data_IF_802130587530
#
_entry.id   IF_802130587530
#
_cell.length_a   1.000
_cell.length_b   1.000
_cell.length_c   1.000
_cell.angle_alpha   90.00
_cell.angle_beta   90.00
_cell.angle_gamma   90.00
#
_symmetry.space_group_name_H-M   'P 1'
#
loop_
_entity.id
_entity.type
_entity.pdbx_description
1 polymer ?
#
# COMPACT_ATOMS: atom_id res chain seq x y z
N UNK A 1 18.71 8.17 22.93
CA UNK A 1 19.20 8.77 21.99
C UNK A 1 19.85 9.59 20.77
N UNK A 2 19.39 8.80 19.88
CA UNK A 2 20.38 8.36 18.51
C UNK A 2 19.17 7.87 17.59
N UNK A 3 17.93 8.57 17.49
CA UNK A 3 16.94 8.85 16.60
C UNK A 3 16.83 9.85 15.89
N UNK A 4 17.52 11.00 16.03
CA UNK A 4 17.25 12.47 15.65
C UNK A 4 18.19 12.82 14.75
N UNK A 5 19.41 11.90 14.49
CA UNK A 5 20.22 12.85 14.09
C UNK A 5 20.51 11.88 12.08
N UNK A 6 19.35 11.55 11.88
CA UNK A 6 19.77 11.32 10.24
C UNK A 6 18.28 11.24 9.27
N UNK A 7 17.17 12.08 10.39
CA UNK A 7 16.15 12.17 9.10
C UNK A 7 16.49 12.98 7.76
N UNK A 8 17.60 14.04 8.18
CA UNK A 8 18.17 14.76 6.82
C UNK A 8 18.23 13.69 5.71
N UNK A 9 19.37 13.05 6.10
CA UNK A 9 20.07 11.87 4.90
C UNK A 9 19.00 11.15 4.70
N UNK A 10 17.77 11.08 5.43
CA UNK A 10 16.72 9.80 4.86
C UNK A 10 15.81 10.42 3.90
N UNK A 11 15.82 12.08 3.85
CA UNK A 11 15.33 13.04 3.09
C UNK A 11 16.14 13.23 1.64
N UNK A 12 17.30 12.96 1.96
CA UNK A 12 18.03 12.94 0.10
C UNK A 12 17.19 12.75 -0.96
N UNK A 13 17.61 12.79 -1.90
CA UNK A 13 17.36 12.24 -3.16
C UNK A 13 17.76 10.52 -3.09
N UNK A 14 17.01 9.73 -3.45
CA UNK A 14 17.61 8.24 -2.77
C UNK A 14 17.71 7.54 -4.38
N UNK A 15 16.90 7.94 -5.14
CA UNK A 15 16.82 7.22 -6.92
C UNK A 15 17.39 8.59 -8.04
N UNK A 16 18.16 8.15 -9.09
CA UNK A 16 18.22 9.13 -9.74
C UNK A 16 16.95 8.52 -11.00
N UNK A 17 16.43 9.40 -11.20
CA UNK A 17 14.94 9.27 -12.24
C UNK A 17 15.50 8.43 -13.88
N UNK A 18 16.54 8.98 -14.42
CA UNK A 18 17.21 8.10 -15.13
C UNK A 18 17.76 6.75 -15.12
N UNK A 19 17.72 6.27 -13.93
CA UNK A 19 18.29 5.09 -13.47
C UNK A 19 17.20 4.08 -12.83
N UNK A 20 15.72 4.18 -12.74
CA UNK A 20 14.46 3.88 -12.37
C UNK A 20 14.60 2.24 -13.05
N UNK A 21 14.76 1.50 -12.43
CA UNK A 21 14.91 -0.15 -13.08
C UNK A 21 13.14 -0.56 -12.70
N UNK A 22 12.44 -0.57 -14.13
CA UNK A 22 11.34 -1.46 -14.32
C UNK A 22 11.04 -2.86 -14.08
N UNK A 23 12.21 -3.64 -14.20
CA UNK A 23 12.58 -5.33 -14.29
C UNK A 23 11.31 -5.65 -13.41
N UNK A 24 11.07 -5.26 -12.22
CA UNK A 24 10.59 -5.70 -10.66
C UNK A 24 8.90 -5.71 -11.41
N UNK A 25 8.72 -5.12 -12.97
CA UNK A 25 7.14 -5.34 -13.41
C UNK A 25 7.31 -6.28 -14.38
N UNK A 26 8.29 -7.18 -14.43
CA UNK A 26 7.80 -8.14 -15.72
C UNK A 26 6.88 -9.20 -14.90
N UNK A 27 5.93 -9.69 -15.73
CA UNK A 27 4.96 -10.62 -15.39
C UNK A 27 5.83 -12.27 -15.38
N UNK A 28 5.40 -13.14 -14.73
CA UNK A 28 5.76 -14.42 -13.91
C UNK A 28 5.24 -15.27 -14.82
N UNK A 29 5.72 -16.46 -14.99
CA UNK A 29 5.15 -17.76 -15.68
C UNK A 29 4.75 -18.29 -14.65
N UNK A 30 4.48 -18.15 -13.47
CA UNK A 30 3.96 -18.78 -12.63
C UNK A 30 3.53 -18.17 -11.05
N UNK A 31 2.58 -18.55 -10.20
CA UNK A 31 2.26 -17.87 -9.40
C UNK A 31 3.25 -18.10 -8.26
N UNK A 32 3.82 -17.62 -7.30
CA UNK A 32 4.78 -17.25 -6.27
C UNK A 32 4.70 -18.90 -5.56
N UNK A 33 5.66 -19.99 -6.05
CA UNK A 33 5.58 -21.08 -5.75
C UNK A 33 5.90 -21.82 -4.10
N UNK A 34 6.44 -20.98 -3.45
CA UNK A 34 6.18 -21.11 -2.24
C UNK A 34 4.81 -20.86 -1.46
N UNK A 35 3.54 -20.24 -1.97
CA UNK A 35 2.64 -20.04 -1.65
C UNK A 35 1.71 -21.09 -2.38
N UNK A 36 1.86 -21.09 -3.26
CA UNK A 36 0.82 -21.88 -4.34
C UNK A 36 0.93 -23.22 -5.13
N UNK A 37 0.07 -24.18 -4.39
CA UNK A 37 0.16 -25.58 -4.72
C UNK A 37 -0.31 -25.69 -5.85
N UNK A 38 0.22 -26.37 -6.81
CA UNK A 38 -0.34 -26.55 -8.30
C UNK A 38 -0.77 -24.99 -9.06
N UNK A 39 -0.98 -23.92 -8.72
CA UNK A 39 -1.40 -22.92 -8.98
C UNK A 39 -2.81 -22.70 -8.63
N UNK A 40 -3.76 -24.15 -7.86
CA UNK A 40 -5.31 -24.68 -7.47
C UNK A 40 -5.00 -23.90 -5.98
N UNK A 41 -4.54 -23.91 -5.18
CA UNK A 41 -4.23 -24.18 -3.46
C UNK A 41 -3.30 -23.29 -2.91
N UNK A 42 -3.80 -22.53 -1.83
CA UNK A 42 -2.51 -21.62 -1.08
C UNK A 42 -2.08 -22.56 -0.19
N UNK A 43 -0.86 -22.76 0.18
CA UNK A 43 0.02 -24.20 0.96
C UNK A 43 -0.75 -24.07 2.32
N UNK A 44 -1.01 -25.35 2.72
CA UNK A 44 -2.21 -25.12 4.15
C UNK A 44 -1.32 -24.17 5.11
N UNK A 45 -0.47 -24.77 5.70
CA UNK A 45 0.06 -24.01 6.61
C UNK A 45 0.44 -22.19 6.56
N UNK A 46 0.64 -21.79 5.12
CA UNK A 46 0.17 -20.35 5.01
C UNK A 46 -1.19 -20.64 5.13
N UNK A 47 -1.87 -21.01 4.37
CA UNK A 47 -3.46 -20.52 4.97
C UNK A 47 -3.85 -20.63 6.13
N UNK A 48 -3.45 -21.16 7.26
CA UNK A 48 -4.01 -21.67 8.12
C UNK A 48 -3.49 -20.50 9.55
N UNK A 49 -1.86 -19.80 9.13
CA UNK A 49 -1.32 -18.69 9.20
C UNK A 49 -2.37 -17.29 9.19
N UNK A 50 -2.38 -17.18 7.61
CA UNK A 50 -3.31 -15.77 7.51
C UNK A 50 -3.89 -15.90 8.00
N UNK A 51 -5.25 -16.66 8.40
CA UNK A 51 -6.50 -16.93 8.42
C UNK A 51 -6.22 -16.97 10.01
N UNK A 52 -5.24 -16.83 10.81
CA UNK A 52 -4.99 -17.25 12.30
C UNK A 52 -4.79 -15.63 12.51
N UNK A 53 -4.15 -14.56 11.63
CA UNK A 53 -3.86 -13.65 11.66
C UNK A 53 -4.86 -12.63 11.36
N UNK A 54 -5.49 -12.79 10.29
CA UNK A 54 -6.87 -12.27 10.51
C UNK A 54 -7.95 -12.13 11.23
N UNK A 55 -8.16 -13.26 11.91
CA UNK A 55 -9.06 -13.46 13.24
C UNK A 55 -8.80 -12.54 14.07
N UNK A 56 -7.53 -12.89 14.66
CA UNK A 56 -6.71 -11.92 16.11
C UNK A 56 -6.64 -10.71 15.68
N UNK A 57 -6.79 -9.81 14.40
CA UNK A 57 -6.66 -8.88 13.89
C UNK A 57 -8.01 -8.23 14.07
N UNK A 58 -9.25 -9.01 13.44
CA UNK A 58 -10.42 -8.77 13.84
C UNK A 58 -11.40 -8.85 15.39
N UNK A 59 -10.74 -9.49 15.46
CA UNK A 59 -10.92 -9.93 17.37
C UNK A 59 -10.64 -8.45 18.06
N UNK A 60 -9.36 -7.89 17.71
CA UNK A 60 -9.12 -6.79 18.72
C UNK A 60 -9.69 -5.68 18.33
N UNK A 61 -10.54 -5.55 17.27
CA UNK A 61 -11.37 -4.38 16.81
C UNK A 61 -12.56 -4.17 17.84
N UNK A 62 -13.15 -5.68 18.81
CA UNK A 62 -13.98 -5.72 19.86
C UNK A 62 -15.81 -5.77 18.92
N UNK A 63 -15.43 -5.94 17.82
CA UNK A 63 -17.29 -5.64 17.02
C UNK A 63 -17.65 -6.74 17.25
N UNK A 64 -18.52 -7.36 18.38
CA UNK A 64 -18.77 -8.73 18.27
C UNK A 64 -19.90 -9.12 18.13
N UNK A 65 -21.03 -7.74 17.35
CA UNK A 65 -22.15 -8.04 16.72
C UNK A 65 -22.01 -8.22 15.12
N UNK A 66 -20.16 -8.17 14.71
CA UNK A 66 -20.08 -8.45 13.15
C UNK A 66 -20.30 -9.41 12.83
N UNK A 67 -20.46 -10.10 12.23
CA UNK A 67 -19.85 -10.94 10.87
C UNK A 67 -18.63 -11.16 10.22
N UNK A 68 -17.67 -12.16 10.56
CA UNK A 68 -16.63 -12.51 9.96
C UNK A 68 -17.11 -13.07 8.56
N UNK A 69 -17.30 -12.46 7.27
CA UNK A 69 -17.79 -12.90 6.61
C UNK A 69 -16.63 -13.56 5.48
N UNK A 70 -15.35 -13.13 5.17
CA UNK A 70 -14.97 -14.34 4.41
C UNK A 70 -13.47 -13.28 5.07
N UNK A 71 -12.56 -13.79 4.70
CA UNK A 71 -10.97 -13.59 4.21
C UNK A 71 -10.46 -14.09 3.31
N UNK A 72 -9.95 -12.96 2.88
CA UNK A 72 -9.57 -13.10 1.15
C UNK A 72 -7.62 -12.64 1.37
N UNK A 73 -7.20 -13.49 0.25
CA UNK A 73 -5.57 -12.86 0.09
C UNK A 73 -5.90 -12.73 -1.72
N UNK A 74 -5.35 -10.96 -1.70
CA UNK A 74 -5.34 -10.57 -3.30
C UNK A 74 -3.75 -10.51 -3.19
N UNK A 75 -3.96 -9.26 -4.58
CA UNK A 75 -2.71 -8.05 -4.61
C UNK A 75 -1.48 -9.12 -5.33
N UNK A 76 -0.68 -8.64 -5.62
CA UNK A 76 0.52 -9.21 -6.21
C UNK A 76 0.97 -10.88 -6.42
N UNK A 77 1.37 -11.34 -5.10
CA UNK A 77 1.63 -12.54 -4.48
C UNK A 77 0.42 -13.41 -5.01
N UNK A 78 -0.95 -12.56 -4.74
CA UNK A 78 -2.22 -13.72 -5.89
C UNK A 78 -2.16 -13.46 -6.91
N UNK A 79 -1.20 -13.21 -7.95
CA UNK A 79 -1.29 -12.69 -9.31
C UNK A 79 -0.04 -13.12 -9.97
N UNK A 80 0.40 -13.11 -10.73
CA UNK A 80 1.57 -13.44 -11.66
C UNK A 80 2.74 -11.88 -11.83
N UNK A 81 2.07 -11.11 -10.77
CA UNK A 81 2.59 -9.43 -10.69
C UNK A 81 3.45 -9.57 -9.53
N UNK A 82 3.94 -10.67 -9.11
CA UNK A 82 5.04 -11.08 -7.73
C UNK A 82 6.07 -10.67 -7.84
N UNK A 83 7.33 -9.70 -7.13
CA UNK A 83 8.41 -8.95 -6.95
C UNK A 83 8.78 -9.78 -5.41
N UNK A 84 10.18 -8.95 -5.23
CA UNK A 84 10.87 -8.96 -3.94
C UNK A 84 10.22 -7.78 -3.14
N UNK A 85 9.18 -6.95 -3.66
CA UNK A 85 8.44 -5.75 -3.38
C UNK A 85 7.23 -5.85 -3.00
N UNK A 86 6.85 -7.78 -2.91
CA UNK A 86 5.48 -7.49 -2.96
C UNK A 86 5.21 -7.97 -1.25
N UNK A 87 4.33 -7.47 -0.87
CA UNK A 87 3.15 -7.92 0.18
C UNK A 87 2.15 -8.88 0.36
N UNK A 88 1.82 -9.39 1.00
CA UNK A 88 0.98 -10.34 1.34
C UNK A 88 -0.66 -9.77 1.74
N UNK A 89 -1.29 -9.15 0.76
CA UNK A 89 -2.65 -8.17 1.11
C UNK A 89 -3.88 -8.95 1.21
N UNK A 90 -3.85 -9.25 3.00
CA UNK A 90 -5.00 -9.81 3.68
C UNK A 90 -6.28 -8.89 3.87
N UNK A 91 -7.27 -9.65 3.32
CA UNK A 91 -8.66 -8.87 3.49
C UNK A 91 -9.85 -9.23 4.49
N UNK A 92 -10.05 -8.61 5.25
CA UNK A 92 -11.05 -9.02 5.91
C UNK A 92 -12.29 -8.68 5.95
N UNK A 93 -13.09 -9.68 5.41
CA UNK A 93 -14.73 -8.71 5.02
C UNK A 93 -15.68 -8.80 5.42
N UNK A 94 -16.34 -7.51 5.70
CA UNK A 94 -17.61 -7.75 6.64
C UNK A 94 -18.53 -6.93 5.98
N UNK A 95 -19.56 -6.57 6.82
CA UNK A 95 -20.83 -5.76 5.94
C UNK A 95 -20.61 -4.43 6.82
N UNK A 96 -20.39 -3.35 6.26
CA UNK A 96 -19.98 -1.79 7.30
C UNK A 96 -21.85 -1.59 7.59
N UNK A 97 -22.80 -2.27 7.44
CA UNK A 97 -23.98 -1.81 7.60
C UNK A 97 -24.29 -2.85 8.88
N UNK A 98 -23.17 -3.42 9.55
CA UNK A 98 -23.33 -3.92 10.93
C UNK A 98 -22.81 -3.61 11.46
N UNK A 99 -21.86 -2.52 11.26
CA UNK A 99 -21.28 -1.85 11.88
C UNK A 99 -21.42 -0.77 13.00
N UNK A 100 -22.23 0.46 11.74
CA UNK A 100 -22.90 1.79 12.31
C UNK A 100 -23.27 2.07 11.19
N UNK A 101 -24.49 2.80 11.21
CA UNK A 101 -25.63 3.63 10.14
C UNK A 101 -24.21 4.74 9.45
N UNK A 102 -23.22 5.41 10.58
CA UNK A 102 -22.62 6.53 10.20
C UNK A 102 -21.20 5.58 9.09
N UNK A 103 -21.67 5.63 7.73
CA UNK A 103 -20.69 4.83 6.99
C UNK A 103 -19.73 5.64 6.55
N UNK A 104 -19.58 6.82 6.98
CA UNK A 104 -18.35 7.68 7.48
C UNK A 104 -17.24 7.60 7.91
N UNK A 105 -18.17 7.54 9.04
CA UNK A 105 -16.82 6.80 10.21
C UNK A 105 -16.59 5.64 10.61
N UNK A 106 -17.92 5.00 9.93
CA UNK A 106 -17.15 3.12 10.03
C UNK A 106 -15.74 3.30 8.88
N UNK A 107 -15.89 3.66 8.01
CA UNK A 107 -15.01 3.73 6.99
C UNK A 107 -13.59 3.78 7.27
N UNK A 108 -13.60 5.08 8.01
CA UNK A 108 -12.77 6.09 8.83
C UNK A 108 -11.94 5.41 9.94
N UNK A 109 -12.97 4.91 10.79
CA UNK A 109 -12.97 3.53 12.07
C UNK A 109 -12.16 2.76 12.11
N UNK A 110 -12.52 1.97 10.65
CA UNK A 110 -12.05 0.41 10.25
C UNK A 110 -10.03 0.59 9.12
N UNK A 111 -10.55 1.39 8.08
CA UNK A 111 -9.07 2.12 7.78
C UNK A 111 -7.83 2.51 8.31
N UNK A 112 -8.23 3.34 9.92
CA UNK A 112 -7.41 3.52 10.98
C UNK A 112 -6.80 2.60 11.60
N UNK A 113 -7.90 1.61 12.12
CA UNK A 113 -7.52 0.29 12.55
C UNK A 113 -6.70 -0.50 12.27
N UNK A 114 -6.62 -0.97 11.10
CA UNK A 114 -6.06 -1.46 9.78
C UNK A 114 -4.26 -0.65 9.69
N UNK A 115 -4.58 0.23 9.74
CA UNK A 115 -3.63 1.22 9.37
C UNK A 115 -2.95 0.94 10.72
N UNK A 116 -3.42 1.16 12.10
CA UNK A 116 -2.52 1.51 13.14
C UNK A 116 -2.12 -0.37 13.50
N UNK A 117 -2.72 -1.54 12.84
CA UNK A 117 -2.18 -2.66 13.17
C UNK A 117 -0.64 -3.05 12.36
N UNK A 118 -0.90 -2.73 11.08
CA UNK A 118 0.35 -2.74 10.39
C UNK A 118 1.31 -1.73 10.38
N UNK A 119 1.58 -1.05 11.16
CA UNK A 119 2.17 -0.21 11.99
C UNK A 119 2.68 -0.38 13.33
N UNK A 120 2.37 -1.25 14.12
CA UNK A 120 2.65 -2.19 14.96
C UNK A 120 2.41 -3.30 15.09
N UNK A 121 2.47 -3.83 13.50
CA UNK A 121 3.43 -5.38 13.68
C UNK A 121 3.91 -5.08 12.33
N UNK A 122 5.05 -6.45 12.79
CA UNK A 122 5.63 -6.40 11.27
C UNK A 122 5.69 -8.27 11.73
N UNK A 123 4.45 -8.37 10.86
CA UNK A 123 4.44 -10.21 10.49
C UNK A 123 5.06 -10.69 9.47
N UNK A 124 5.87 -10.93 9.25
CA UNK A 124 6.67 -12.15 7.96
C UNK A 124 6.04 -13.26 7.69
N UNK A 125 6.00 -13.97 6.47
CA UNK A 125 5.40 -15.32 5.66
C UNK A 125 6.84 -15.14 4.82
N UNK A 126 7.23 -16.57 4.42
CA UNK A 126 8.35 -16.65 3.86
C UNK A 126 9.51 -15.52 3.12
N UNK A 127 9.24 -14.15 4.20
CA UNK A 127 9.89 -13.06 3.87
C UNK A 127 9.09 -11.65 3.47
N UNK A 128 7.62 -12.12 3.05
CA UNK A 128 6.50 -11.22 2.58
C UNK A 128 6.24 -10.55 3.95
N UNK A 129 5.96 -9.71 3.93
CA UNK A 129 5.27 -8.78 5.19
C UNK A 129 3.78 -9.17 4.98
N UNK A 130 3.42 -9.38 5.54
CA UNK A 130 1.10 -9.40 6.11
C UNK A 130 0.67 -8.09 6.40
N UNK A 131 0.06 -7.57 5.66
CA UNK A 131 -0.90 -6.32 5.41
C UNK A 131 -2.32 -6.81 6.11
N UNK A 132 -3.06 -6.16 6.69
CA UNK A 132 -4.25 -6.52 6.82
C UNK A 132 -5.16 -5.03 6.70
N UNK A 133 -6.47 -5.80 6.14
CA UNK A 133 -7.14 -4.62 5.61
C UNK A 133 -8.54 -5.30 5.79
N UNK A 134 -9.68 -4.11 6.35
CA UNK A 134 -11.10 -4.44 6.38
C UNK A 134 -11.69 -3.82 4.98
N UNK A 135 -12.22 -4.80 4.58
CA UNK A 135 -12.95 -4.50 3.21
C UNK A 135 -14.61 -4.88 3.45
N UNK A 136 -15.13 -3.72 2.66
CA UNK A 136 -16.81 -3.60 2.78
C UNK A 136 -17.00 -4.99 2.05
N UNK A 137 -18.12 -6.04 2.33
CA UNK A 137 -18.59 -6.85 1.11
C UNK A 137 -19.57 -6.27 0.12
N UNK A 138 -19.63 -4.90 0.06
CA UNK A 138 -20.46 -4.24 -1.15
C UNK A 138 -19.64 -3.60 -1.77
N UNK A 139 -18.16 -3.33 -1.57
CA UNK A 139 -17.22 -2.42 -2.16
C UNK A 139 -16.95 -3.57 -3.43
N UNK A 140 -17.11 -3.08 -5.00
CA UNK A 140 -16.82 -3.41 -6.18
C UNK A 140 -15.39 -3.75 -5.90
N UNK A 141 -15.24 -5.01 -6.62
CA UNK A 141 -13.84 -5.82 -6.73
C UNK A 141 -13.07 -4.88 -7.86
N UNK A 142 -11.60 -5.00 -8.10
CA UNK A 142 -10.66 -4.44 -9.30
C UNK A 142 -9.42 -5.26 -9.58
N UNK A 143 -9.59 -6.15 -8.31
CA UNK A 143 -8.62 -7.11 -8.17
C UNK A 143 -8.36 -8.29 -9.36
N UNK A 144 -7.46 -8.82 -10.19
CA UNK A 144 -7.30 -10.05 -11.17
C UNK A 144 -6.85 -10.84 -9.50
N UNK A 145 -7.05 -11.77 -9.39
CA UNK A 145 -6.97 -12.59 -8.08
C UNK A 145 -6.81 -12.19 -6.70
N UNK A 146 -8.36 -13.31 -6.82
CA UNK A 146 -9.14 -13.29 -5.36
C UNK A 146 -8.96 -14.65 -4.57
N UNK A 147 -8.78 -15.14 -3.71
CA UNK A 147 -8.43 -16.50 -2.90
C UNK A 147 -9.02 -16.32 -1.67
N UNK A 148 -10.14 -16.70 -1.27
CA UNK A 148 -10.83 -16.71 0.22
C UNK A 148 -9.85 -17.80 0.77
N UNK A 149 -9.25 -17.46 1.39
CA UNK A 149 -8.05 -18.30 3.32
C UNK A 149 -9.48 -19.01 3.44
N UNK A 150 -10.70 -18.82 4.01
CA UNK A 150 -11.73 -19.14 4.66
C UNK A 150 -11.97 -20.41 4.26
N UNK A 151 -12.52 -20.36 2.52
CA UNK A 151 -13.07 -21.49 2.01
C UNK A 151 -11.93 -22.11 1.15
N UNK A 152 -10.74 -21.98 1.52
CA UNK A 152 -9.91 -22.33 0.56
C UNK A 152 -10.17 -22.58 -1.32
N UNK A 153 -10.65 -21.79 -1.44
CA UNK A 153 -10.82 -21.81 -3.39
C UNK A 153 -10.69 -20.24 -3.47
N UNK A 154 -10.26 -20.45 -5.37
CA UNK A 154 -10.28 -19.36 -5.94
C UNK A 154 -12.03 -18.62 -5.55
N UNK A 155 -11.93 -17.03 -5.58
CA UNK A 155 -13.20 -16.58 -5.95
C UNK A 155 -12.84 -15.67 -7.38
N UNK A 156 -11.76 -15.70 -7.77
CA UNK A 156 -11.54 -15.16 -9.16
C UNK A 156 -10.15 -15.43 -9.08
N UNK A 157 -9.40 -16.61 -10.17
CA UNK A 157 -8.26 -17.16 -10.45
C UNK A 157 -7.72 -15.57 -11.43
N UNK A 158 -6.83 -16.09 -10.67
CA UNK A 158 -5.78 -14.77 -12.05
C UNK A 158 -5.52 -15.41 -13.19
N UNK A 159 -5.34 -14.83 -14.27
CA UNK A 159 -4.97 -14.97 -15.39
C UNK A 159 -3.63 -14.55 -15.74
N UNK A 160 -3.19 -15.30 -16.79
CA UNK A 160 -1.42 -14.83 -17.08
C UNK A 160 -1.85 -13.69 -18.35
N UNK A 161 -1.81 -12.56 -18.24
CA UNK A 161 -2.07 -11.85 -19.51
C UNK A 161 -0.49 -11.02 -19.77
N UNK A 162 -0.09 -11.12 -20.95
CA UNK A 162 1.55 -10.56 -20.86
C UNK A 162 0.96 -8.96 -21.54
N UNK A 163 0.78 -7.61 -20.74
CA UNK A 163 1.10 -6.50 -20.61
C UNK A 163 1.79 -5.99 -21.98
N UNK A 164 1.50 -4.62 -21.82
CA UNK A 164 2.46 -3.92 -23.16
C UNK A 164 3.03 -3.11 -21.88
N UNK A 165 4.39 -3.34 -21.15
CA UNK A 165 4.70 -2.04 -20.34
C UNK A 165 5.43 -1.09 -21.09
N UNK A 166 5.02 -0.32 -20.69
CA UNK A 166 5.40 1.12 -21.31
C UNK A 166 6.55 1.96 -20.46
N UNK A 167 7.67 1.49 -20.23
CA UNK A 167 8.92 1.65 -19.42
C UNK A 167 9.16 3.14 -19.70
N UNK A 168 8.95 4.19 -20.80
CA UNK A 168 9.32 5.36 -20.64
C UNK A 168 8.26 6.12 -20.14
N UNK A 169 7.16 5.60 -20.39
CA UNK A 169 6.28 6.72 -19.87
C UNK A 169 6.19 6.40 -18.73
N UNK A 170 6.18 5.15 -17.82
CA UNK A 170 6.55 4.66 -16.54
C UNK A 170 7.54 5.79 -15.76
N UNK A 171 8.92 5.65 -16.33
CA UNK A 171 9.56 6.39 -15.96
C UNK A 171 9.76 7.94 -15.83
N UNK A 172 9.16 8.67 -17.05
CA UNK A 172 8.84 9.69 -16.88
C UNK A 172 8.09 10.54 -16.23
N UNK A 173 6.45 9.91 -16.05
CA UNK A 173 5.78 10.04 -14.99
C UNK A 173 6.22 9.92 -13.22
N UNK A 174 7.00 8.85 -13.18
CA UNK A 174 7.51 8.77 -11.86
C UNK A 174 8.75 10.07 -11.67
N UNK A 175 9.52 10.02 -12.80
CA UNK A 175 10.60 11.23 -12.21
C UNK A 175 9.73 12.73 -12.12
N UNK A 176 8.70 13.26 -13.18
CA UNK A 176 8.19 14.46 -12.69
C UNK A 176 7.58 14.55 -11.29
N UNK A 177 7.33 13.18 -10.57
CA UNK A 177 6.55 13.24 -9.52
C UNK A 177 7.48 13.19 -8.55
N UNK A 178 8.72 12.69 -8.28
CA UNK A 178 9.82 12.42 -7.82
C UNK A 178 10.47 14.32 -7.73
N UNK A 179 10.46 14.84 -8.58
CA UNK A 179 10.58 15.87 -9.15
C UNK A 179 9.74 17.30 -7.53
N UNK A 180 8.74 16.90 -7.79
CA UNK A 180 7.37 17.33 -7.58
C UNK A 180 7.96 17.19 -5.50
N UNK A 181 8.36 16.38 -5.42
CA UNK A 181 8.28 16.02 -3.76
C UNK A 181 9.39 16.19 -3.63
N UNK A 182 10.83 16.72 -4.52
CA UNK A 182 11.68 17.64 -4.50
C UNK A 182 11.61 18.50 -3.88
N UNK A 183 10.88 19.32 -4.90
CA UNK A 183 10.39 20.99 -4.52
C UNK A 183 9.80 21.25 -2.95
N UNK A 184 9.22 20.06 -2.58
CA UNK A 184 8.76 20.05 -1.19
C UNK A 184 9.76 20.12 -0.06
N UNK A 185 11.01 19.15 -0.31
CA UNK A 185 12.08 19.65 0.57
C UNK A 185 12.93 20.31 0.19
N UNK A 186 12.76 20.71 -1.06
CA UNK A 186 13.67 22.52 -1.33
C UNK A 186 12.77 23.54 0.06
N UNK A 187 11.71 23.85 -0.05
CA UNK A 187 11.01 24.52 0.75
C UNK A 187 11.04 24.75 2.27
N UNK A 188 11.08 22.96 2.68
CA UNK A 188 11.05 22.67 3.98
C UNK A 188 12.39 23.05 4.60
N UNK A 189 13.82 22.68 3.47
CA UNK A 189 14.63 23.08 4.29
C UNK A 189 15.35 24.71 4.01
N UNK A 190 14.46 25.52 3.59
CA UNK A 190 14.39 27.20 3.14
C UNK A 190 13.76 27.37 4.54
N UNK A 191 12.96 26.30 5.15
CA UNK A 191 11.94 27.23 6.44
C UNK A 191 10.70 27.35 6.25
N UNK A 192 10.61 27.33 4.84
CA UNK A 192 9.25 27.58 4.34
C UNK A 192 7.92 26.47 4.25
N UNK A 193 7.87 26.25 5.79
CA UNK A 193 7.21 25.45 6.43
C UNK A 193 6.12 25.44 5.96
N UNK A 194 4.87 26.89 5.73
CA UNK A 194 3.28 26.62 5.15
C UNK A 194 3.24 26.30 3.77
N UNK A 195 3.98 27.01 2.78
CA UNK A 195 4.13 26.32 1.54
C UNK A 195 4.50 25.18 1.37
N UNK A 196 5.86 24.71 1.96
CA UNK A 196 5.94 23.07 2.06
C UNK A 196 5.13 21.82 2.32
N UNK A 197 4.25 22.21 3.63
CA UNK A 197 2.95 21.70 3.75
C UNK A 197 2.06 21.47 3.01
N UNK A 198 1.44 23.02 2.34
CA UNK A 198 0.40 22.76 1.30
C UNK A 198 0.79 22.61 -0.14
N UNK A 199 1.93 22.65 -0.55
CA UNK A 199 2.16 21.73 -1.85
C UNK A 199 2.51 19.84 -1.43
N UNK A 200 2.89 19.82 -0.36
CA UNK A 200 3.28 18.58 -0.10
C UNK A 200 1.61 17.68 -0.06
N UNK A 201 0.73 18.57 0.29
CA UNK A 201 -1.17 17.96 0.65
C UNK A 201 -0.99 18.00 -0.65
N UNK A 202 -1.31 18.89 -1.96
CA UNK A 202 -1.73 19.30 -3.17
C UNK A 202 -1.10 17.60 -4.15
N UNK A 203 0.32 17.33 -3.93
CA UNK A 203 1.18 16.54 -4.42
C UNK A 203 0.80 14.95 -3.71
N UNK A 204 0.57 14.80 -2.85
CA UNK A 204 -0.70 13.66 -2.04
C UNK A 204 -1.52 13.77 -2.74
N UNK A 205 -2.61 14.53 -2.97
CA UNK A 205 -3.69 14.20 -3.77
C UNK A 205 -3.61 14.27 -5.16
N UNK A 206 -2.85 14.62 -5.57
CA UNK A 206 -2.44 14.02 -6.98
C UNK A 206 -1.81 13.08 -7.15
N UNK A 207 -1.08 12.21 -6.36
CA UNK A 207 -0.55 10.95 -6.62
C UNK A 207 -1.77 9.96 -6.37
N UNK A 208 -2.54 10.46 -5.65
CA UNK A 208 -3.97 9.69 -4.97
C UNK A 208 -4.62 9.53 -6.47
N UNK A 209 -5.73 10.53 -6.83
CA UNK A 209 -6.18 10.81 -7.90
C UNK A 209 -5.65 10.03 -9.45
N UNK A 210 -4.34 9.99 -9.35
CA UNK A 210 -3.13 9.60 -10.71
C UNK A 210 -3.19 8.03 -10.54
N UNK A 211 -3.05 7.33 -9.43
CA UNK A 211 -3.06 6.21 -9.32
C UNK A 211 -4.70 5.49 -9.62
N UNK A 212 -5.55 6.18 -8.57
CA UNK A 212 -7.17 5.67 -8.91
C UNK A 212 -7.49 5.43 -10.83
N UNK A 213 -6.98 6.59 -11.28
CA UNK A 213 -7.47 7.01 -12.38
C UNK A 213 -6.83 5.94 -13.46
N UNK A 214 -5.48 5.00 -12.84
CA UNK A 214 -4.76 4.09 -13.14
C UNK A 214 -5.54 2.99 -13.45
N UNK A 215 -5.72 2.87 -12.40
CA UNK A 215 -6.25 1.43 -12.24
C UNK A 215 -7.98 1.15 -12.51
N UNK A 216 -8.51 2.29 -12.61
CA UNK A 216 -10.11 2.30 -13.17
C UNK A 216 -9.83 2.03 -14.39
N UNK A 217 -8.93 2.50 -15.14
CA UNK A 217 -8.87 2.75 -16.81
C UNK A 217 -8.03 1.28 -17.36
N UNK A 218 -6.79 0.82 -16.87
CA UNK A 218 -6.39 -0.45 -17.18
C UNK A 218 -5.34 -0.98 -16.26
N UNK A 219 -5.95 -1.36 -14.83
CA UNK A 219 -5.98 -1.95 -13.90
C UNK A 219 -3.82 -2.09 -13.22
N UNK A 220 -3.59 -3.44 -12.90
CA UNK A 220 -2.54 -3.44 -12.58
C UNK A 220 -1.66 -2.57 -12.92
N UNK A 221 -1.85 -2.87 -14.33
CA UNK A 221 -0.31 -2.98 -15.41
C UNK A 221 -0.55 -1.33 -16.00
N UNK A 222 -1.40 -0.72 -15.67
CA UNK A 222 -1.35 1.27 -15.70
C UNK A 222 -0.40 1.63 -15.97
N UNK A 223 0.04 2.50 -16.65
CA UNK A 223 1.36 3.57 -16.55
C UNK A 223 1.14 4.57 -15.52
N UNK A 224 0.35 4.52 -14.81
CA UNK A 224 -0.06 5.33 -13.59
C UNK A 224 -0.10 4.31 -11.68
N UNK A 225 -0.83 3.38 -12.19
CA UNK A 225 -0.25 2.36 -11.03
C UNK A 225 1.24 1.86 -10.77
N UNK A 226 2.27 1.88 -12.16
CA UNK A 226 3.61 1.24 -12.32
C UNK A 226 4.49 2.66 -11.79
N UNK A 227 4.18 3.56 -12.32
CA UNK A 227 4.70 4.86 -11.98
C UNK A 227 4.35 5.36 -10.23
N UNK A 228 3.67 4.83 -9.57
CA UNK A 228 3.15 4.83 -8.21
C UNK A 228 4.36 3.90 -7.83
N UNK A 229 4.19 2.58 -8.17
CA UNK A 229 5.12 1.82 -7.27
C UNK A 229 6.37 1.81 -7.26
N UNK A 230 6.97 2.53 -8.70
CA UNK A 230 8.13 3.11 -8.60
C UNK A 230 8.33 4.49 -7.52
N UNK A 231 7.31 5.25 -7.07
CA UNK A 231 7.85 5.97 -5.97
C UNK A 231 7.54 5.26 -4.82
N UNK A 232 6.74 4.36 -4.59
CA UNK A 232 7.02 3.19 -3.05
C UNK A 232 7.98 3.21 -3.11
N UNK A 233 8.72 2.34 -4.23
CA UNK A 233 10.00 1.62 -3.92
C UNK A 233 11.03 2.70 -3.88
N UNK A 234 11.12 3.19 -4.54
CA UNK A 234 12.36 4.67 -3.80
C UNK A 234 11.80 5.55 -3.09
N UNK A 235 11.33 5.46 -1.49
CA UNK A 235 10.81 5.86 -0.55
C UNK A 235 10.56 7.07 -0.83
N UNK A 236 10.11 7.49 -1.81
CA UNK A 236 9.16 8.63 -2.41
C UNK A 236 8.03 9.36 -1.85
N UNK A 237 7.46 8.11 -1.40
CA UNK A 237 5.92 8.51 -0.67
C UNK A 237 5.95 8.86 0.42
N UNK A 238 7.16 7.87 1.25
CA UNK A 238 7.14 8.10 2.89
C UNK A 238 8.30 9.62 3.12
N UNK A 239 8.93 10.04 2.02
CA UNK A 239 9.79 11.24 1.64
C UNK A 239 8.40 12.63 2.29
N UNK A 240 7.44 12.01 0.76
CA UNK A 240 6.22 12.87 1.29
C UNK A 240 5.82 13.39 2.23
N UNK A 241 5.39 12.01 2.66
CA UNK A 241 4.48 12.01 4.18
C UNK A 241 5.26 12.40 5.25
N UNK A 242 6.43 12.27 5.60
CA UNK A 242 7.23 12.62 6.54
C UNK A 242 7.74 14.31 6.48
N UNK A 243 7.70 14.81 5.09
CA UNK A 243 8.00 16.53 4.88
C UNK A 243 6.43 16.90 5.20
N UNK A 244 5.17 16.57 4.33
CA UNK A 244 3.92 16.57 5.13
C UNK A 244 3.96 17.04 6.61
N UNK A 245 3.86 15.83 7.30
CA UNK A 245 3.65 16.13 8.71
C UNK A 245 4.58 16.91 9.25
N UNK A 246 6.09 16.64 9.12
CA UNK A 246 7.40 17.54 10.05
C UNK A 246 7.24 18.65 9.33
N UNK A 247 6.53 19.43 8.24
CA UNK A 247 5.88 21.13 8.05
C UNK A 247 4.81 21.67 8.88
N UNK A 248 4.30 20.62 9.19
CA UNK A 248 2.77 21.01 9.98
C UNK A 248 3.63 21.05 11.41
N UNK A 249 4.21 20.27 12.02
CA UNK A 249 4.51 20.07 13.22
C UNK A 249 5.53 21.40 13.38
N UNK A 250 6.59 21.98 12.59
CA UNK A 250 7.00 22.92 12.28
C UNK A 250 6.50 23.83 12.43
N UNK A 251 5.37 24.57 11.91
CA UNK A 251 4.72 25.58 11.68
C UNK A 251 3.78 25.60 13.11
N UNK A 252 3.52 24.68 13.76
CA UNK A 252 3.00 24.45 14.94
C UNK A 252 3.05 24.56 16.45
N UNK A 253 4.47 24.24 16.03
CA UNK A 253 5.82 24.47 17.26
C UNK A 253 5.93 25.83 17.86
N UNK A 254 5.89 25.85 19.18
CA UNK A 254 6.40 27.11 19.59
C UNK A 254 7.57 26.76 20.70
N UNK A 255 8.68 27.43 20.64
CA UNK A 255 9.85 26.79 21.66
C UNK A 255 10.28 25.50 21.74
N UNK A 256 9.66 24.54 20.81
CA UNK A 256 9.93 23.14 20.53
C UNK A 256 11.48 22.37 20.35
N UNK A 257 12.28 22.28 21.47
CA UNK A 257 13.12 21.44 21.64
C UNK A 257 12.90 20.63 22.72
N UNK A 258 12.55 19.36 22.65
CA UNK A 258 12.10 18.11 23.78
C UNK A 258 13.77 17.75 23.82
N UNK A 259 14.42 17.72 24.96
CA UNK A 259 15.30 17.08 24.56
C UNK A 259 15.47 15.66 24.48
#
# INVERSE_FOLDING_TARGET
MRLIENWKEFLKEVADPETIDTSSFEVKSVLHPDFWEDEERLNEEIGDRLYSIAKEFFKSLDLNWVDLLDVTFTGSLANYTWSSYSDIDLHVIVDYNQVDENQELVVDFLRKSGALWNRSHKILIKGFEVEVYIQDANEPHYSTGIYSVKKDEWIEKPSQIEPEIDAMNIQKKAATLMDDVDEVYELFTNEEYEPAYKLAEKIKDKIRKFRQAGLERGGAYSVENLAFKVLRRNEYLRKLSSLKVMSYDKMMSINGEHP
#
